data_IF_357619691771
#
_entry.id   IF_357619691771
#
_cell.length_a   1.000
_cell.length_b   1.000
_cell.length_c   1.000
_cell.angle_alpha   90.00
_cell.angle_beta   90.00
_cell.angle_gamma   90.00
#
_symmetry.space_group_name_H-M   'P 1'
#
loop_
_entity.id
_entity.type
_entity.pdbx_description
1 polymer ?
#
# COMPACT_ATOMS: atom_id res chain seq x y z
N UNK A 1 28.07 13.61 -3.17
CA UNK A 1 26.82 12.76 -3.10
C UNK A 1 27.32 12.40 -1.86
N UNK A 2 26.69 12.48 -0.95
CA UNK A 2 26.46 12.16 0.65
C UNK A 2 25.64 10.53 0.92
N UNK A 3 26.56 9.64 0.60
CA UNK A 3 26.29 8.07 1.39
C UNK A 3 25.93 8.18 2.59
N UNK A 4 25.33 8.05 3.18
CA UNK A 4 25.05 7.41 4.42
C UNK A 4 26.13 6.09 4.82
N UNK A 5 27.17 6.28 5.07
CA UNK A 5 28.20 4.93 5.30
C UNK A 5 27.96 4.45 6.79
N UNK A 6 26.71 3.65 6.82
CA UNK A 6 26.53 2.64 7.55
C UNK A 6 26.99 1.44 7.65
N UNK A 7 28.46 1.19 8.18
CA UNK A 7 28.86 -0.17 8.15
C UNK A 7 28.40 -1.32 9.22
N UNK A 8 27.94 -1.80 8.78
CA UNK A 8 27.46 -2.87 9.99
C UNK A 8 27.60 -4.14 10.16
N UNK A 9 28.20 -4.91 11.39
CA UNK A 9 28.42 -6.15 11.70
C UNK A 9 27.89 -7.19 10.69
N UNK A 10 28.26 -8.27 10.39
CA UNK A 10 28.07 -9.22 9.42
C UNK A 10 26.69 -9.98 10.31
N UNK A 11 27.11 -10.16 11.70
CA UNK A 11 26.16 -10.85 12.79
C UNK A 11 24.80 -9.69 13.01
N UNK A 12 24.77 -8.34 13.00
CA UNK A 12 24.38 -7.29 13.38
C UNK A 12 23.34 -7.25 12.93
N UNK A 13 23.51 -7.13 11.16
CA UNK A 13 22.51 -6.86 10.12
C UNK A 13 20.97 -8.07 9.90
N UNK A 14 19.94 -8.09 11.20
CA UNK A 14 19.33 -8.63 11.22
C UNK A 14 17.82 -7.60 11.24
N UNK A 15 17.05 -8.38 10.50
CA UNK A 15 15.77 -7.38 9.96
C UNK A 15 14.64 -7.25 12.30
N UNK A 16 14.61 -5.67 11.96
CA UNK A 16 14.06 -5.49 13.32
C UNK A 16 12.70 -6.11 13.76
N UNK A 17 12.14 -6.78 12.95
CA UNK A 17 10.61 -7.20 13.65
C UNK A 17 11.00 -8.85 13.82
N UNK A 18 11.61 -9.63 12.30
CA UNK A 18 11.51 -11.18 12.82
C UNK A 18 13.16 -11.27 13.49
N UNK A 19 13.97 -10.42 13.81
CA UNK A 19 15.33 -11.12 14.30
C UNK A 19 16.30 -12.21 12.98
N UNK A 20 16.00 -12.18 11.96
CA UNK A 20 16.90 -13.37 10.67
C UNK A 20 17.59 -12.62 10.28
N UNK A 21 18.64 -12.89 10.25
CA UNK A 21 19.77 -12.33 9.58
C UNK A 21 19.59 -11.78 8.32
N UNK A 22 19.95 -10.37 7.64
CA UNK A 22 19.13 -10.35 5.94
C UNK A 22 20.29 -10.37 5.67
N UNK A 23 20.97 -11.88 4.89
CA UNK A 23 21.89 -12.36 3.86
C UNK A 23 21.41 -11.98 2.74
N UNK A 24 22.37 -11.35 1.83
CA UNK A 24 22.33 -11.21 0.39
C UNK A 24 20.46 -10.90 0.33
N UNK A 25 20.04 -10.19 0.49
CA UNK A 25 18.44 -9.83 0.27
C UNK A 25 17.95 -8.52 0.25
N UNK A 26 17.07 -8.16 -0.42
CA UNK A 26 16.53 -6.71 -0.86
C UNK A 26 16.58 -6.38 0.89
N UNK A 27 16.52 -4.99 1.27
CA UNK A 27 16.39 -4.49 2.69
C UNK A 27 15.47 -3.30 2.72
N UNK A 28 15.70 -2.61 3.51
CA UNK A 28 14.69 -1.53 3.52
C UNK A 28 15.45 -1.01 4.96
N UNK A 29 15.08 0.19 5.11
CA UNK A 29 15.67 0.98 6.54
C UNK A 29 14.47 1.64 6.52
N UNK A 30 13.62 1.70 7.41
CA UNK A 30 12.79 2.63 8.35
C UNK A 30 12.86 3.20 10.27
N UNK A 31 13.33 4.66 10.19
CA UNK A 31 13.61 5.19 11.33
C UNK A 31 14.78 4.33 11.73
N UNK A 32 15.45 4.34 11.11
CA UNK A 32 17.17 4.01 11.20
C UNK A 32 17.16 2.64 11.45
N UNK A 33 16.48 1.56 11.65
CA UNK A 33 16.49 0.26 11.73
C UNK A 33 16.15 -0.36 10.69
N UNK A 34 17.07 -1.59 9.98
CA UNK A 34 17.10 -2.43 8.95
C UNK A 34 15.75 -3.61 9.23
N UNK A 35 14.75 -3.51 7.97
CA UNK A 35 13.72 -4.47 7.65
C UNK A 35 13.80 -5.90 6.45
N UNK A 36 14.15 -6.78 6.91
CA UNK A 36 13.83 -7.54 5.67
C UNK A 36 12.36 -6.86 4.55
N UNK A 37 12.93 -7.26 2.77
CA UNK A 37 11.24 -6.90 2.45
C UNK A 37 10.42 -7.31 2.86
N UNK A 38 10.12 -8.89 3.02
CA UNK A 38 8.98 -9.38 3.41
C UNK A 38 7.92 -8.66 4.75
N UNK A 39 9.29 -8.17 6.13
CA UNK A 39 8.15 -7.40 7.01
C UNK A 39 8.10 -6.21 6.71
N UNK A 40 9.27 -5.82 6.14
CA UNK A 40 8.64 -3.91 5.45
C UNK A 40 7.63 -4.16 5.11
N UNK A 41 7.62 -4.82 3.83
CA UNK A 41 6.15 -4.60 3.43
C UNK A 41 4.62 -5.32 3.54
N UNK A 42 5.20 -6.04 4.43
CA UNK A 42 3.34 -6.30 5.75
C UNK A 42 3.33 -4.85 6.39
N UNK A 43 4.24 -4.39 7.60
CA UNK A 43 4.31 -3.59 8.48
C UNK A 43 3.86 -2.34 7.37
N UNK A 44 4.69 -2.19 6.70
CA UNK A 44 4.41 -0.62 5.64
C UNK A 44 4.30 -0.06 4.35
N UNK A 45 3.74 -1.39 3.92
CA UNK A 45 3.55 -1.86 2.79
C UNK A 45 1.96 -1.24 2.10
N UNK A 46 1.95 0.17 1.42
CA UNK A 46 1.01 0.16 1.04
C UNK A 46 -0.43 -0.65 0.32
N UNK A 47 -1.36 -0.86 0.76
CA UNK A 47 -2.60 -1.74 1.11
C UNK A 47 -4.12 -1.06 0.22
N UNK A 48 -4.56 -2.01 -0.65
CA UNK A 48 -5.92 -1.61 -1.16
C UNK A 48 -6.65 -1.63 -0.56
N UNK A 49 -7.36 -0.57 0.18
CA UNK A 49 -8.76 0.01 0.33
C UNK A 49 -9.97 -1.33 -0.05
N UNK A 50 -9.76 -1.47 -1.00
CA UNK A 50 -11.08 -2.58 -1.77
C UNK A 50 -10.74 -3.98 -1.58
N UNK A 51 -9.53 -4.06 -1.76
CA UNK A 51 -9.20 -5.76 -1.19
C UNK A 51 -8.56 -6.39 -0.76
N UNK A 52 -7.77 -5.31 0.42
CA UNK A 52 -7.30 -5.18 1.69
C UNK A 52 -5.67 -6.23 0.95
N UNK A 53 -5.52 -6.32 -0.38
CA UNK A 53 -3.73 -6.45 -0.56
C UNK A 53 -3.14 -5.41 -0.69
N UNK A 54 -1.96 -6.15 -0.87
CA UNK A 54 -0.80 -5.06 -0.77
C UNK A 54 -0.70 -4.41 -2.33
N UNK A 55 -0.33 -3.06 -3.36
CA UNK A 55 -0.03 -2.45 -4.06
C UNK A 55 1.96 -2.62 -4.14
N UNK A 56 1.68 -3.57 -5.32
CA UNK A 56 3.13 -3.87 -5.43
C UNK A 56 4.04 -2.77 -6.45
N UNK A 57 5.25 -2.70 -6.29
CA UNK A 57 6.04 -2.03 -7.23
C UNK A 57 5.65 -2.65 -8.57
N UNK A 58 4.95 -1.14 -9.07
CA UNK A 58 4.64 -1.74 -10.85
C UNK A 58 3.10 -1.85 -11.04
N UNK A 59 1.98 -1.91 -9.77
CA UNK A 59 0.55 -1.87 -10.06
C UNK A 59 0.37 -0.79 -10.32
N UNK A 60 -0.55 -0.59 -10.96
CA UNK A 60 -1.54 0.58 -10.83
C UNK A 60 -2.51 1.15 -10.18
N UNK A 61 -2.56 1.95 -9.53
CA UNK A 61 -3.50 2.57 -8.51
C UNK A 61 -3.42 3.80 -8.30
N UNK A 62 -4.58 4.11 -7.05
CA UNK A 62 -4.74 5.50 -7.10
C UNK A 62 -5.31 5.90 -6.11
N UNK A 63 -5.30 7.29 -5.36
CA UNK A 63 -5.35 7.48 -4.19
C UNK A 63 -6.54 8.12 -4.09
N UNK A 64 -7.78 7.68 -3.43
CA UNK A 64 -9.62 8.30 -3.45
C UNK A 64 -9.67 7.96 -1.66
N UNK A 65 -10.63 9.20 -1.20
CA UNK A 65 -11.39 9.04 0.24
C UNK A 65 -9.75 8.76 1.35
N UNK A 66 -9.22 9.31 1.00
CA UNK A 66 -7.79 9.26 1.83
C UNK A 66 -6.90 7.73 2.16
N UNK A 67 -6.99 6.73 1.44
CA UNK A 67 -6.67 5.72 0.97
C UNK A 67 -6.45 5.39 -0.47
N UNK A 68 -5.50 4.23 -0.54
CA UNK A 68 -4.86 3.66 -1.78
C UNK A 68 -5.55 2.62 -1.92
N UNK A 69 -5.75 2.80 -3.53
CA UNK A 69 -6.79 1.08 -4.04
C UNK A 69 -5.85 0.87 -5.65
N UNK A 70 -6.05 0.21 -5.66
CA UNK A 70 -5.63 -0.77 -7.37
C UNK A 70 -7.02 0.10 -8.37
N UNK A 71 -6.26 0.36 -9.50
CA UNK A 71 -7.29 0.64 -10.55
C UNK A 71 -7.99 0.02 -10.25
N UNK A 72 -8.34 -0.80 -10.41
CA UNK A 72 -9.46 -1.97 -10.68
C UNK A 72 -10.32 -2.54 -9.78
N UNK A 73 -9.89 -2.20 -7.83
CA UNK A 73 -10.63 -1.76 -7.12
C UNK A 73 -11.50 -1.04 -6.69
N UNK A 74 -10.99 0.43 -7.47
CA UNK A 74 -11.63 1.63 -7.28
C UNK A 74 -13.18 1.39 -8.18
N UNK A 75 -14.05 0.50 -7.09
CA UNK A 75 -15.18 0.39 -7.98
C UNK A 75 -16.54 0.47 -6.72
N UNK A 76 -17.58 0.85 -7.73
CA UNK A 76 -18.57 1.23 -6.83
C UNK A 76 -19.16 0.24 -5.92
N UNK A 77 -20.00 1.26 -4.64
CA UNK A 77 -19.96 -0.17 -3.85
C UNK A 77 -21.22 -0.86 -3.76
N UNK A 78 -21.89 -0.46 -4.75
CA UNK A 78 -23.29 -1.37 -4.64
C UNK A 78 -23.27 -2.06 -6.17
N UNK A 79 -22.73 -1.28 -7.58
CA UNK A 79 -22.89 -2.45 -9.07
C UNK A 79 -21.36 -2.39 -9.21
N UNK A 80 -20.45 -2.09 -8.30
CA UNK A 80 -19.06 -2.94 -9.09
C UNK A 80 -18.60 -2.43 -10.09
N UNK A 81 -18.93 -1.30 -10.63
CA UNK A 81 -18.82 -0.29 -11.80
C UNK A 81 -17.20 0.30 -11.28
N UNK A 82 -16.18 -0.30 -12.34
CA UNK A 82 -14.88 0.70 -12.66
C UNK A 82 -15.15 2.25 -12.63
N UNK A 83 -14.73 3.08 -11.16
CA UNK A 83 -14.44 4.18 -10.97
C UNK A 83 -13.56 5.48 -11.15
N UNK A 84 -12.65 4.08 -11.82
CA UNK A 84 -11.37 5.09 -12.63
C UNK A 84 -11.57 5.90 -13.40
N UNK A 85 -11.05 7.39 -13.35
CA UNK A 85 -10.93 8.46 -14.40
C UNK A 85 -12.60 8.82 -14.54
N UNK A 86 -13.35 8.30 -13.62
CA UNK A 86 -15.09 8.86 -13.59
C UNK A 86 -15.35 9.72 -12.39
N UNK A 87 -16.39 10.74 -13.14
CA UNK A 87 -16.90 11.26 -11.73
C UNK A 87 -17.44 10.11 -10.56
N UNK A 88 -17.04 10.32 -9.23
CA UNK A 88 -17.38 9.40 -8.28
C UNK A 88 -17.91 10.28 -7.05
N UNK A 89 -18.62 9.78 -6.08
CA UNK A 89 -19.35 10.81 -4.77
C UNK A 89 -19.07 9.50 -3.42
N UNK A 90 -18.71 10.03 -2.49
CA UNK A 90 -18.33 9.19 -1.25
C UNK A 90 -19.47 9.37 -0.41
N UNK A 91 -20.20 7.93 0.14
CA UNK A 91 -20.85 7.91 1.27
C UNK A 91 -20.33 6.67 2.53
N UNK A 92 -20.46 7.28 3.78
CA UNK A 92 -19.74 7.01 4.83
C UNK A 92 -18.17 5.43 4.34
N UNK A 93 -17.48 6.58 3.84
CA UNK A 93 -15.95 5.90 2.98
C UNK A 93 -16.23 5.09 2.04
N UNK A 94 -17.17 4.80 1.44
CA UNK A 94 -17.19 4.06 0.58
C UNK A 94 -17.75 5.01 -1.22
N UNK A 95 -17.19 4.61 -2.05
CA UNK A 95 -16.75 5.28 -3.23
C UNK A 95 -18.29 4.60 -3.79
N UNK A 96 -19.30 5.40 -4.70
CA UNK A 96 -20.57 4.98 -5.75
C UNK A 96 -20.07 5.90 -6.61
N UNK A 97 -21.28 5.60 -7.81
CA UNK A 97 -21.10 6.23 -9.20
C UNK A 97 -22.21 6.93 -8.65
N UNK A 98 -22.48 7.94 -9.88
CA UNK A 98 -23.28 9.05 -9.81
C UNK A 98 -24.63 8.39 -9.56
N UNK A 99 -25.34 7.43 -10.42
CA UNK A 99 -26.39 6.77 -10.49
C UNK A 99 -26.79 6.32 -9.34
N UNK A 100 -25.82 5.55 -8.17
CA UNK A 100 -25.99 5.42 -6.92
C UNK A 100 -25.77 6.29 -6.20
N UNK A 101 -25.06 7.39 -6.00
CA UNK A 101 -24.90 8.72 -5.02
C UNK A 101 -26.42 9.45 -4.96
N UNK A 102 -26.89 9.83 -6.01
CA UNK A 102 -28.32 10.48 -5.64
C UNK A 102 -29.85 9.48 -6.24
N UNK A 103 -29.47 8.56 -6.14
CA UNK A 103 -30.58 7.52 -6.10
C UNK A 103 -31.49 7.52 -4.25
N UNK A 104 -32.34 8.22 -4.49
CA UNK A 104 -33.28 8.34 -3.33
C UNK A 104 -33.61 7.27 -3.55
N UNK A 105 -33.43 6.51 -1.80
CA UNK A 105 -34.66 5.61 -1.34
C UNK A 105 -35.66 6.22 -1.48
#
# INVERSE_FOLDING_TARGET
MHALKMTWHVHCFTCAACKIPIRNRAFYMEEGAPYCERDYEKMFGTKCRGCDFKIDAGDRFLEALGFSWHDTCFVCAICQINLEGKTFYSKKDKPLCKSHAFSHV
#
